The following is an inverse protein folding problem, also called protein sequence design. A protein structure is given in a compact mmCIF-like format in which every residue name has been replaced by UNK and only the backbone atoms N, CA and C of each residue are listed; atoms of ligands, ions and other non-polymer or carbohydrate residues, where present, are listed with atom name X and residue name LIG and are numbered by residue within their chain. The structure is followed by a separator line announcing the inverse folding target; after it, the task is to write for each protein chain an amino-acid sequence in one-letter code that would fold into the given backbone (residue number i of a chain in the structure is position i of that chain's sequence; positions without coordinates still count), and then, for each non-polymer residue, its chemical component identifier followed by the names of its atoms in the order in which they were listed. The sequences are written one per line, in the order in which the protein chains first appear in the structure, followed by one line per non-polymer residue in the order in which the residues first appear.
data_IF_071214615980
#
_entry.id   IF_071214615980
#
_cell.length_a   1.000
_cell.length_b   1.000
_cell.length_c   1.000
_cell.angle_alpha   90.00
_cell.angle_beta   90.00
_cell.angle_gamma   90.00
#
_symmetry.space_group_name_H-M   'P 1'
#
loop_
_entity.id
_entity.type
_entity.pdbx_description
1 polymer ?
#
# COMPACT_ATOMS: atom_id res chain seq x y z
N UNK A 1 39.79 -1.78 -31.55
CA UNK A 1 38.01 -1.43 -31.26
C UNK A 1 38.29 -2.98 -29.99
N UNK A 2 37.93 -2.59 -29.20
CA UNK A 2 37.40 -3.73 -28.07
C UNK A 2 36.73 -2.90 -27.24
N UNK A 3 35.14 -2.51 -27.07
CA UNK A 3 34.56 -2.21 -26.15
C UNK A 3 34.15 -3.33 -24.76
N UNK A 4 35.08 -3.57 -23.88
CA UNK A 4 34.37 -4.37 -22.96
C UNK A 4 33.37 -3.91 -22.01
N UNK A 5 32.16 -4.78 -22.84
CA UNK A 5 30.91 -4.55 -21.95
C UNK A 5 30.95 -4.92 -20.71
N UNK A 6 30.81 -4.05 -19.86
CA UNK A 6 29.92 -4.41 -18.04
C UNK A 6 28.83 -5.08 -18.42
N UNK A 7 29.06 -5.87 -18.08
CA UNK A 7 28.12 -7.04 -18.10
C UNK A 7 27.51 -6.93 -16.30
N UNK A 8 26.32 -5.72 -16.43
CA UNK A 8 25.83 -5.44 -14.97
C UNK A 8 25.52 -6.38 -14.19
N UNK A 9 26.29 -6.72 -13.23
CA UNK A 9 25.83 -8.21 -12.27
C UNK A 9 24.92 -7.02 -11.64
N UNK A 10 23.62 -7.51 -12.01
CA UNK A 10 22.70 -7.46 -11.14
C UNK A 10 22.45 -8.17 -9.67
N UNK A 11 23.12 -7.82 -8.55
CA UNK A 11 23.13 -8.83 -7.33
C UNK A 11 21.48 -8.93 -7.18
N UNK A 12 21.27 -9.96 -7.05
CA UNK A 12 20.05 -10.60 -6.69
C UNK A 12 19.74 -10.33 -4.93
N UNK A 13 20.16 -9.19 -4.32
CA UNK A 13 19.88 -8.90 -3.19
C UNK A 13 18.22 -8.55 -3.05
N UNK A 14 17.65 -9.22 -1.95
CA UNK A 14 16.25 -8.92 -2.29
C UNK A 14 15.96 -7.60 -1.59
N UNK A 15 15.79 -6.30 -2.44
CA UNK A 15 15.56 -4.89 -1.95
C UNK A 15 14.46 -5.35 -0.84
N UNK A 16 14.70 -4.80 0.41
CA UNK A 16 13.74 -4.38 1.55
C UNK A 16 12.93 -3.12 1.24
N UNK A 17 11.91 -3.11 0.59
CA UNK A 17 10.86 -2.20 0.08
C UNK A 17 9.92 -2.15 1.05
N UNK A 18 9.31 -0.78 1.49
CA UNK A 18 8.08 -0.55 2.05
C UNK A 18 7.21 0.88 1.61
N UNK A 19 6.14 0.81 1.47
CA UNK A 19 5.12 1.62 1.12
C UNK A 19 5.14 2.53 2.47
N UNK A 20 4.86 4.01 2.16
CA UNK A 20 5.16 5.24 3.44
C UNK A 20 4.12 6.00 2.66
N UNK A 21 3.45 6.53 3.51
CA UNK A 21 2.36 7.84 3.33
C UNK A 21 3.42 9.00 3.55
N UNK A 22 2.96 10.03 2.99
CA UNK A 22 3.99 11.41 2.63
C UNK A 22 3.68 12.36 3.62
N UNK A 23 2.37 12.31 3.41
CA UNK A 23 1.08 13.42 3.67
C UNK A 23 0.29 12.29 4.97
N UNK A 24 -0.57 13.36 6.13
CA UNK A 24 -1.44 12.86 6.73
C UNK A 24 -2.71 12.91 5.82
N UNK A 25 -3.54 12.16 6.07
CA UNK A 25 -4.91 11.98 5.61
C UNK A 25 -6.43 12.75 6.46
N UNK A 26 -6.97 13.74 5.31
CA UNK A 26 -7.59 14.68 5.83
C UNK A 26 -8.84 13.84 6.66
N UNK A 27 -9.00 13.84 7.98
CA UNK A 27 -10.56 13.17 8.94
C UNK A 27 -11.62 14.23 9.01
N UNK A 28 -12.92 13.56 8.97
CA UNK A 28 -13.05 12.23 8.61
C UNK A 28 -13.18 11.13 7.18
N UNK A 29 -12.80 9.76 6.89
CA UNK A 29 -12.58 9.27 6.30
C UNK A 29 -13.61 8.61 6.24
N UNK A 30 -14.31 8.20 5.16
CA UNK A 30 -15.49 7.64 4.94
C UNK A 30 -15.65 6.93 3.02
N UNK A 31 -16.03 5.67 3.59
CA UNK A 31 -15.80 4.35 2.02
C UNK A 31 -16.91 5.30 1.52
N UNK A 32 -16.38 4.95 0.06
CA UNK A 32 -17.08 5.24 -1.01
C UNK A 32 -16.85 6.91 -1.56
N UNK A 33 -16.30 7.28 -0.97
CA UNK A 33 -15.89 8.95 -1.06
C UNK A 33 -14.17 9.07 -1.49
N UNK A 34 -13.59 9.59 -2.06
CA UNK A 34 -12.14 9.82 -2.37
C UNK A 34 -11.68 10.38 -1.02
N UNK A 35 -11.22 9.71 -0.73
CA UNK A 35 -9.40 9.83 0.74
C UNK A 35 -8.67 11.39 -0.02
N UNK A 36 -8.60 12.52 0.85
CA UNK A 36 -7.83 13.43 0.54
C UNK A 36 -6.92 13.50 1.64
N UNK A 37 -5.73 14.46 1.47
CA UNK A 37 -4.62 14.41 2.07
C UNK A 37 -4.72 16.01 2.85
N UNK A 38 -3.95 16.45 3.92
CA UNK A 38 -4.13 17.56 4.30
C UNK A 38 -3.93 18.86 3.39
N UNK A 39 -4.20 20.01 3.65
CA UNK A 39 -3.99 20.94 2.87
C UNK A 39 -4.53 20.90 1.59
N UNK A 40 -5.63 20.13 1.46
CA UNK A 40 -6.06 20.29 -0.32
C UNK A 40 -4.76 19.82 -1.15
N UNK A 41 -4.17 18.52 -0.23
CA UNK A 41 -3.48 17.92 -1.64
C UNK A 41 -3.60 16.17 -1.99
N UNK A 42 -3.60 15.93 -2.91
CA UNK A 42 -3.80 14.37 -3.01
C UNK A 42 -2.93 13.10 -2.00
N UNK A 43 -3.67 12.46 -1.06
CA UNK A 43 -2.81 11.46 -0.19
C UNK A 43 -1.73 10.62 -1.29
N UNK A 44 -0.53 10.72 -1.06
CA UNK A 44 0.74 10.86 -1.82
C UNK A 44 1.38 9.46 -0.83
N UNK A 45 1.64 8.23 -1.51
CA UNK A 45 2.31 7.06 -1.25
C UNK A 45 3.74 7.03 -1.94
N UNK A 46 4.75 6.86 -1.13
CA UNK A 46 5.96 6.31 -1.71
C UNK A 46 6.34 4.91 -1.67
N UNK A 47 7.03 4.28 -2.75
CA UNK A 47 8.13 3.03 -2.69
C UNK A 47 9.38 3.79 -2.06
N UNK A 48 9.92 3.11 -0.72
CA UNK A 48 11.17 3.22 0.17
C UNK A 48 11.88 2.18 0.28
N UNK A 49 13.21 2.18 0.44
CA UNK A 49 14.60 1.68 0.56
C UNK A 49 14.52 1.27 1.74
N UNK A 50 14.42 -0.13 2.99
CA UNK A 50 14.57 0.13 4.25
C UNK A 50 15.95 0.46 4.62
N UNK A 51 16.86 -0.02 3.90
CA UNK A 51 17.93 0.35 4.50
C UNK A 51 18.40 1.75 4.22
N UNK A 52 18.04 2.92 3.59
CA UNK A 52 18.86 3.70 3.45
C UNK A 52 17.75 4.82 3.27
N UNK A 53 16.28 4.93 3.37
CA UNK A 53 15.14 5.54 3.87
C UNK A 53 15.08 6.29 2.54
N UNK A 54 16.05 6.28 1.50
CA UNK A 54 15.38 6.97 0.00
C UNK A 54 14.04 6.44 -0.41
N UNK A 55 13.38 8.00 -1.36
CA UNK A 55 12.21 7.26 -2.76
C UNK A 55 13.08 6.31 -3.53
N UNK A 56 12.03 5.51 -3.48
CA UNK A 56 12.76 4.33 -4.91
C UNK A 56 11.35 5.02 -6.39
N UNK A 57 12.17 6.01 -7.36
CA UNK A 57 11.32 6.32 -8.61
C UNK A 57 11.08 5.91 -9.63
N UNK A 58 12.16 4.56 -9.85
CA UNK A 58 12.73 3.80 -11.16
C UNK A 58 13.04 2.16 -10.75
N UNK A 59 12.50 1.62 -11.37
CA UNK A 59 12.04 0.32 -11.44
C UNK A 59 10.96 -0.49 -11.46
N UNK A 60 11.18 -1.95 -11.98
CA UNK A 60 9.30 -2.37 -11.98
C UNK A 60 8.83 -2.35 -10.91
N UNK A 61 9.01 -2.38 -9.79
CA UNK A 61 9.01 -2.44 -8.25
C UNK A 61 7.97 -1.10 -8.19
N UNK A 62 8.47 -0.04 -8.59
CA UNK A 62 7.74 1.16 -8.55
C UNK A 62 6.69 1.79 -9.57
N UNK A 63 6.57 1.01 -10.79
CA UNK A 63 5.50 0.74 -11.10
C UNK A 63 4.05 0.07 -10.63
N UNK A 64 4.43 -0.55 -9.88
CA UNK A 64 2.98 -1.69 -8.64
C UNK A 64 1.67 -0.59 -8.62
N UNK A 65 0.89 -0.64 -9.01
CA UNK A 65 -0.51 -0.48 -8.57
C UNK A 65 -0.85 -1.23 -7.18
N UNK A 66 -1.21 0.50 -6.34
CA UNK A 66 -1.55 0.01 -5.01
C UNK A 66 -3.19 0.05 -4.43
N UNK A 67 -3.25 -0.85 -4.05
CA UNK A 67 -4.68 -0.65 -3.49
C UNK A 67 -4.96 -0.46 -1.51
N UNK A 68 -6.39 0.47 -1.31
CA UNK A 68 -6.15 0.28 0.13
C UNK A 68 -7.30 0.09 0.49
N UNK A 69 -7.45 -0.82 0.95
CA UNK A 69 -8.75 -1.44 1.84
C UNK A 69 -8.75 -1.46 3.59
N UNK A 70 -9.91 -1.23 3.70
CA UNK A 70 -10.80 -0.99 5.08
C UNK A 70 -10.70 -1.97 5.70
N UNK A 71 -10.20 -2.42 6.63
CA UNK A 71 -10.20 -3.80 7.28
C UNK A 71 -11.24 -4.01 8.92
N UNK A 72 -12.27 -4.80 9.19
CA UNK A 72 -12.67 -4.91 10.33
C UNK A 72 -11.94 -4.96 11.41
N UNK A 73 -12.44 -3.82 12.46
CA UNK A 73 -11.16 -3.75 13.40
C UNK A 73 -11.16 -4.19 15.13
N UNK A 74 -10.66 -5.63 14.90
CA UNK A 74 -9.84 -5.67 16.57
C UNK A 74 -8.56 -6.44 15.83
N UNK A 75 -7.74 -5.48 16.14
CA UNK A 75 -6.35 -5.56 15.28
C UNK A 75 -5.53 -6.40 16.59
N UNK A 76 -6.55 -6.88 18.21
CA UNK A 76 -5.74 -6.62 18.65
C UNK A 76 -5.66 -8.48 19.51
N UNK A 77 -5.54 -8.99 18.33
CA UNK A 77 -4.99 -10.06 17.91
C UNK A 77 -3.69 -10.43 19.07
N UNK A 78 -2.97 -10.91 19.89
CA UNK A 78 -2.57 -10.56 20.86
C UNK A 78 -1.32 -10.15 20.51
N UNK A 79 -0.85 -9.26 20.79
CA UNK A 79 0.45 -8.29 20.63
C UNK A 79 1.54 -9.58 19.89
N UNK A 80 1.28 -10.29 18.37
CA UNK A 80 2.89 -10.86 18.37
C UNK A 80 2.33 -11.79 16.79
N UNK A 81 0.83 -12.04 16.72
CA UNK A 81 0.61 -13.16 15.45
C UNK A 81 0.53 -11.93 14.17
N UNK A 82 1.68 -12.50 13.18
CA UNK A 82 1.84 -12.38 11.64
C UNK A 82 0.26 -12.98 11.08
N UNK A 83 -0.69 -12.30 10.69
CA UNK A 83 -2.07 -12.91 9.81
C UNK A 83 -1.16 -13.45 8.70
N UNK A 84 -1.83 -14.45 8.58
CA UNK A 84 -1.77 -15.31 7.33
C UNK A 84 -2.39 -14.49 6.11
N UNK A 85 -2.11 -14.60 5.00
CA UNK A 85 -2.85 -13.99 3.86
C UNK A 85 -4.60 -14.33 3.71
N UNK A 86 -4.65 -15.14 4.28
CA UNK A 86 -6.16 -15.64 4.25
C UNK A 86 -6.97 -14.99 5.46
N UNK A 87 -6.14 -15.10 6.39
CA UNK A 87 -6.91 -13.65 7.31
C UNK A 87 -7.20 -12.40 7.31
N UNK A 88 -6.10 -11.50 6.77
CA UNK A 88 -5.80 -10.66 5.69
C UNK A 88 -6.98 -9.81 5.11
N UNK A 89 -7.42 -11.40 4.15
CA UNK A 89 -8.01 -11.22 2.93
C UNK A 89 -9.66 -11.43 3.60
N UNK A 90 -9.71 -12.20 4.79
CA UNK A 90 -11.04 -12.30 5.20
C UNK A 90 -11.50 -10.71 5.90
N UNK A 91 -10.44 -10.45 6.50
CA UNK A 91 -10.92 -9.26 7.16
C UNK A 91 -11.09 -7.72 6.33
N UNK A 92 -10.73 -7.82 4.91
CA UNK A 92 -11.47 -6.93 4.54
C UNK A 92 -12.96 -6.51 4.31
N UNK A 93 -13.42 -5.50 4.38
CA UNK A 93 -14.68 -5.08 4.44
C UNK A 93 -14.87 -4.55 3.31
N UNK A 94 -15.64 -5.44 2.62
CA UNK A 94 -16.13 -4.98 1.23
C UNK A 94 -17.80 -4.41 1.78
N UNK A 95 -18.69 -2.93 1.47
CA UNK A 95 -19.34 -2.63 1.42
C UNK A 95 -20.46 -3.53 0.35
N UNK A 96 -21.43 -4.10 1.10
CA UNK A 96 -22.15 -4.92 0.67
C UNK A 96 -23.36 -3.65 0.24
N UNK A 97 -23.08 -3.48 -1.62
CA UNK A 97 -23.82 -2.66 -2.14
C UNK A 97 -25.05 -2.35 -1.65
N UNK A 98 -25.33 -1.07 -1.38
CA UNK A 98 -26.93 -0.60 -1.51
C UNK A 98 -27.86 -1.31 -2.25
N UNK A 99 -28.94 -2.60 -1.68
CA UNK A 99 -29.51 -3.15 -2.79
C UNK A 99 -30.19 -3.63 -1.86
N UNK A 100 -31.10 -3.34 -0.70
CA UNK A 100 -31.97 -3.56 -0.33
C UNK A 100 -32.98 -2.24 -0.39
N UNK A 101 -34.04 -1.78 -1.27
CA UNK A 101 -34.37 -1.07 -0.83
C UNK A 101 -35.79 -2.21 -0.51
N UNK A 102 -36.39 -1.94 0.34
CA UNK A 102 -37.46 -2.70 1.01
C UNK A 102 -38.38 -2.75 -0.13
N UNK A 103 -39.11 -3.41 -0.04
CA UNK A 103 -40.82 -4.25 -0.27
C UNK A 103 -41.87 -3.01 -0.32
N UNK A 104 -42.36 -3.23 -0.79
CA UNK A 104 -43.99 -2.58 -2.02
C UNK A 104 -44.82 -3.27 -2.71
#
# INVERSE_FOLDING_TARGET
MKQNGVKEMHSTVAKSLKLRFLNNITLPVFTGARIEGEEGFPLQVALVDCFTGQIIYSGPESTAKVEVVVLEGDFDGDEGDNWTVEEFKNNIIIQAGQGAVDSG
#
